data_IF_156694266067
#
_entry.id   IF_156694266067
#
_cell.length_a   1.000
_cell.length_b   1.000
_cell.length_c   1.000
_cell.angle_alpha   90.00
_cell.angle_beta   90.00
_cell.angle_gamma   90.00
#
_symmetry.space_group_name_H-M   'P 1'
#
loop_
_entity.id
_entity.type
_entity.pdbx_description
1 polymer ?
#
# COMPACT_ATOMS: atom_id res chain seq x y z
N UNK A 1 -2.35 -6.04 -18.01
CA UNK A 1 -3.19 -5.22 -19.44
C UNK A 1 -3.08 -3.64 -18.80
N UNK A 2 -2.40 -2.75 -19.33
CA UNK A 2 -2.53 -1.69 -18.88
C UNK A 2 -3.35 -0.68 -19.64
N UNK A 3 -4.66 -0.19 -19.09
CA UNK A 3 -5.67 0.87 -19.28
C UNK A 3 -4.99 2.52 -19.82
N UNK A 4 -5.30 2.84 -20.92
CA UNK A 4 -4.88 4.61 -21.31
C UNK A 4 -5.09 5.23 -20.26
N UNK A 5 -5.88 5.00 -19.03
CA UNK A 5 -6.30 6.18 -18.35
C UNK A 5 -4.95 5.99 -16.75
N UNK A 6 -4.18 5.23 -16.50
CA UNK A 6 -2.94 5.02 -15.93
C UNK A 6 -1.91 6.19 -15.96
N UNK A 7 -2.23 7.46 -15.09
CA UNK A 7 -1.20 8.07 -15.02
C UNK A 7 -0.11 7.61 -14.08
N UNK A 8 0.95 7.26 -14.77
CA UNK A 8 2.47 7.46 -13.77
C UNK A 8 2.89 8.01 -13.70
N UNK A 9 3.14 9.05 -12.30
CA UNK A 9 3.92 9.64 -12.38
C UNK A 9 5.31 9.18 -11.83
N UNK A 10 6.03 9.95 -12.91
CA UNK A 10 7.47 8.91 -12.94
C UNK A 10 8.24 10.52 -12.13
N UNK A 11 8.73 9.97 -11.03
CA UNK A 11 9.51 11.01 -9.94
C UNK A 11 11.02 10.40 -10.55
N UNK A 12 11.79 11.11 -11.02
CA UNK A 12 13.10 10.50 -11.24
C UNK A 12 14.32 11.48 -10.53
N UNK A 13 14.20 10.88 -9.11
CA UNK A 13 15.66 11.09 -8.12
C UNK A 13 16.75 11.18 -9.45
N UNK A 14 17.49 12.40 -9.35
CA UNK A 14 18.59 12.55 -10.40
C UNK A 14 19.49 11.33 -9.14
N UNK A 15 20.34 10.32 -10.59
CA UNK A 15 21.54 9.51 -9.51
C UNK A 15 22.66 10.02 -9.31
N UNK A 16 22.76 9.55 -7.65
CA UNK A 16 23.85 10.54 -7.06
C UNK A 16 23.74 10.07 -5.15
N UNK A 17 22.93 9.62 -4.60
CA UNK A 17 22.97 9.08 -3.73
C UNK A 17 22.98 7.55 -4.14
N UNK A 18 24.20 7.36 -3.42
CA UNK A 18 25.02 5.92 -3.15
C UNK A 18 24.39 4.70 -1.87
N UNK A 19 23.66 4.39 -1.92
CA UNK A 19 23.48 3.72 -0.43
C UNK A 19 24.58 2.71 -0.04
N UNK A 20 24.98 3.08 0.70
CA UNK A 20 26.21 2.79 1.34
C UNK A 20 25.75 1.59 2.15
N UNK A 21 26.56 0.75 2.44
CA UNK A 21 27.21 -0.18 3.30
C UNK A 21 26.28 0.20 4.81
N UNK A 22 25.19 0.27 5.04
CA UNK A 22 24.59 0.21 6.38
C UNK A 22 23.23 0.84 6.20
N UNK A 23 23.07 1.41 4.89
CA UNK A 23 21.97 2.56 4.73
C UNK A 23 20.86 1.11 4.37
N UNK A 24 20.35 0.79 5.36
CA UNK A 24 18.84 -0.26 5.03
C UNK A 24 18.11 0.46 3.82
N UNK A 25 18.10 -0.37 3.21
CA UNK A 25 16.74 -0.21 1.99
C UNK A 25 15.68 0.25 2.93
N UNK A 26 15.26 -0.11 3.77
CA UNK A 26 14.18 0.07 4.37
C UNK A 26 13.60 1.32 4.98
N UNK A 27 15.00 1.98 4.55
CA UNK A 27 14.97 3.49 5.26
C UNK A 27 15.19 4.38 3.88
N UNK A 28 15.25 4.01 2.55
CA UNK A 28 14.73 4.47 1.53
C UNK A 28 13.60 4.50 1.40
N UNK A 29 13.08 2.82 1.11
CA UNK A 29 11.62 2.77 1.23
C UNK A 29 10.65 3.57 1.71
N UNK A 30 11.19 3.71 2.92
CA UNK A 30 10.15 4.58 4.09
C UNK A 30 10.27 6.31 3.98
N UNK A 31 11.46 6.74 3.69
CA UNK A 31 11.79 8.11 2.74
C UNK A 31 11.06 8.68 1.98
N UNK A 32 11.37 7.61 0.52
CA UNK A 32 10.72 7.62 -0.83
C UNK A 32 8.97 7.09 -0.62
N UNK A 33 8.61 6.76 -0.21
CA UNK A 33 6.74 6.57 0.26
C UNK A 33 6.66 7.30 1.21
N UNK A 34 7.06 7.75 2.11
CA UNK A 34 6.44 8.90 3.02
C UNK A 34 6.57 10.26 1.48
N UNK A 35 7.60 10.96 1.25
CA UNK A 35 7.33 12.10 0.12
C UNK A 35 7.01 11.37 -1.11
N UNK A 36 6.53 10.53 -1.63
CA UNK A 36 5.40 10.18 -2.54
C UNK A 36 3.91 10.26 -2.29
N UNK A 37 3.94 10.18 -1.07
CA UNK A 37 2.47 9.97 -0.16
C UNK A 37 2.49 11.87 -0.50
N UNK A 38 3.38 12.88 -0.17
CA UNK A 38 2.92 14.00 -0.51
C UNK A 38 2.14 14.49 -1.75
N UNK A 39 2.13 13.56 -3.14
CA UNK A 39 1.39 13.82 -4.38
C UNK A 39 0.56 13.21 -4.34
N UNK A 40 0.28 12.29 -4.27
CA UNK A 40 -0.88 11.20 -4.35
C UNK A 40 -0.89 10.88 -2.89
N UNK A 41 -2.46 10.08 -2.54
CA UNK A 41 -1.87 9.14 -1.41
C UNK A 41 -3.09 8.20 -2.26
N UNK A 42 -3.05 7.77 -3.43
CA UNK A 42 -3.41 6.60 -3.95
C UNK A 42 -2.34 6.10 -4.71
N UNK A 43 -0.99 5.95 -4.28
CA UNK A 43 0.29 5.87 -5.49
C UNK A 43 0.88 4.57 -5.10
N UNK A 44 1.06 3.66 -5.87
CA UNK A 44 1.68 2.21 -5.80
C UNK A 44 3.26 2.94 -5.98
N UNK A 45 3.94 2.77 -4.83
CA UNK A 45 5.25 3.13 -5.17
C UNK A 45 6.12 1.90 -5.81
N UNK A 46 7.40 1.92 -6.55
CA UNK A 46 8.32 1.01 -6.78
C UNK A 46 9.16 1.79 -6.90
N UNK A 47 10.48 1.02 -6.55
CA UNK A 47 11.97 1.34 -6.63
C UNK A 47 12.40 0.02 -7.73
N UNK A 48 13.29 0.98 -8.47
CA UNK A 48 14.57 -0.17 -8.97
C UNK A 48 16.27 0.63 -8.67
N UNK A 49 16.96 -0.78 -8.34
CA UNK A 49 18.11 -0.54 -7.94
C UNK A 49 18.94 -1.83 -8.74
N UNK A 50 19.84 -0.78 -8.52
CA UNK A 50 21.16 -2.32 -9.29
C UNK A 50 21.85 -3.06 -7.79
N UNK A 51 22.29 -4.17 -8.45
CA UNK A 51 23.67 -4.75 -7.54
C UNK A 51 24.67 -4.55 -8.14
N UNK A 52 26.00 -4.06 -7.96
CA UNK A 52 27.33 -4.47 -8.34
C UNK A 52 27.97 -5.83 -8.87
N UNK A 53 28.72 -5.59 -9.82
CA UNK A 53 28.68 -7.11 -10.47
C UNK A 53 29.70 -8.01 -9.70
N UNK A 54 30.14 -7.89 -9.18
CA UNK A 54 31.51 -8.34 -8.36
C UNK A 54 30.34 -9.18 -7.33
N UNK A 55 29.64 -8.71 -6.91
CA UNK A 55 28.53 -9.44 -6.03
C UNK A 55 27.63 -11.21 -6.48
N UNK A 56 27.86 -11.14 -7.58
CA UNK A 56 27.30 -12.29 -8.04
C UNK A 56 28.31 -13.43 -8.43
N UNK A 57 29.64 -12.91 -8.66
CA UNK A 57 31.21 -14.08 -8.86
C UNK A 57 31.27 -14.07 -7.62
N UNK A 58 31.37 -13.34 -6.71
CA UNK A 58 31.93 -13.69 -5.36
C UNK A 58 31.77 -14.55 -4.70
N UNK A 59 30.89 -15.43 -4.90
CA UNK A 59 29.64 -16.51 -3.93
C UNK A 59 29.64 -17.47 -4.38
N UNK A 60 30.03 -18.00 -5.61
CA UNK A 60 30.13 -19.79 -6.05
C UNK A 60 28.88 -19.78 -6.07
N UNK A 61 27.84 -19.97 -5.39
CA UNK A 61 26.52 -20.68 -4.67
C UNK A 61 25.49 -20.53 -5.28
N UNK A 62 24.99 -21.51 -5.51
CA UNK A 62 23.29 -21.66 -6.25
C UNK A 62 22.22 -20.52 -5.09
N UNK A 63 21.97 -19.39 -6.11
CA UNK A 63 21.79 -18.28 -5.29
C UNK A 63 20.27 -19.36 -4.47
N UNK A 64 20.63 -18.38 -3.29
CA UNK A 64 19.51 -19.27 -2.23
C UNK A 64 18.88 -17.37 -2.01
N UNK A 65 17.63 -17.64 -2.79
CA UNK A 65 16.37 -16.75 -2.76
C UNK A 65 16.32 -16.21 -1.65
N UNK A 66 15.84 -17.18 -0.38
CA UNK A 66 15.40 -16.80 0.90
C UNK A 66 16.03 -16.47 1.87
N UNK A 67 17.10 -15.87 1.10
CA UNK A 67 18.39 -14.89 2.38
C UNK A 67 17.86 -13.47 1.92
N UNK A 68 16.75 -13.01 2.13
CA UNK A 68 16.62 -11.52 1.32
C UNK A 68 17.45 -10.39 1.98
N UNK A 69 18.25 -10.62 3.22
CA UNK A 69 19.46 -9.47 3.53
C UNK A 69 20.41 -9.55 2.48
N UNK A 70 20.66 -10.64 2.40
CA UNK A 70 21.98 -10.82 1.24
C UNK A 70 21.62 -9.90 0.04
N UNK A 71 20.56 -9.88 -0.80
CA UNK A 71 20.54 -9.21 -1.95
C UNK A 71 19.88 -8.11 -1.65
N UNK A 72 19.83 -7.26 -0.43
CA UNK A 72 19.27 -6.03 -0.35
C UNK A 72 20.44 -5.43 0.28
N UNK A 73 21.50 -5.57 0.20
CA UNK A 73 23.09 -4.90 0.82
C UNK A 73 23.64 -4.35 -0.84
N UNK A 74 24.43 -2.76 -0.49
CA UNK A 74 24.83 -2.81 -1.32
C UNK A 74 24.97 -1.71 -2.87
N UNK A 75 23.16 -1.80 -2.75
CA UNK A 75 22.78 -1.50 -3.74
C UNK A 75 22.66 0.49 -4.41
N UNK A 76 22.35 -0.01 -5.53
CA UNK A 76 22.53 1.84 -6.03
C UNK A 76 21.27 1.97 -6.85
N UNK A 77 20.43 3.03 -5.84
CA UNK A 77 19.29 3.24 -6.17
C UNK A 77 19.41 4.47 -7.80
N UNK A 78 18.08 3.84 -8.97
CA UNK A 78 18.04 4.03 -9.94
C UNK A 78 16.88 5.06 -10.20
N UNK A 79 15.82 4.86 -9.54
CA UNK A 79 14.29 5.70 -9.91
C UNK A 79 14.09 5.10 -8.99
N UNK A 80 12.91 6.55 -8.81
CA UNK A 80 11.51 5.80 -7.84
C UNK A 80 9.99 5.78 -9.04
N UNK A 81 9.30 5.10 -9.10
CA UNK A 81 7.96 4.69 -10.03
C UNK A 81 7.29 5.26 -9.01
N UNK A 82 6.08 5.68 -9.22
CA UNK A 82 4.72 5.96 -8.61
C UNK A 82 3.54 5.65 -9.97
N UNK A 83 2.90 4.58 -9.62
CA UNK A 83 1.79 4.23 -10.01
C UNK A 83 0.09 4.51 -9.58
N UNK A 84 -0.38 5.39 -9.92
CA UNK A 84 -1.65 5.61 -9.61
C UNK A 84 -3.19 4.66 -10.41
N UNK A 85 -3.41 4.28 -9.65
CA UNK A 85 -4.74 3.40 -10.26
C UNK A 85 -6.57 4.45 -9.88
N UNK A 86 -6.57 5.16 -11.07
CA UNK A 86 -7.07 5.97 -10.71
C UNK A 86 -8.98 5.27 -10.62
N UNK A 87 -9.81 5.90 -9.55
CA UNK A 87 -10.89 6.08 -9.17
C UNK A 87 -11.68 6.30 -10.39
N UNK A 88 -12.32 5.08 -11.15
CA UNK A 88 -13.33 4.84 -12.74
C UNK A 88 -14.64 6.12 -12.64
N UNK A 89 -14.89 6.65 -13.50
CA UNK A 89 -15.53 8.16 -12.98
C UNK A 89 -16.88 7.85 -12.46
N UNK A 90 -17.34 6.41 -12.97
CA UNK A 90 -19.05 5.59 -12.92
C UNK A 90 -18.81 5.44 -11.41
N UNK A 91 -17.68 5.00 -10.36
CA UNK A 91 -17.78 4.53 -9.40
C UNK A 91 -18.75 5.09 -8.15
N UNK A 92 -17.69 6.75 -7.76
CA UNK A 92 -18.46 7.74 -6.80
C UNK A 92 -20.30 7.75 -7.34
N UNK A 93 -20.98 7.88 -8.45
CA UNK A 93 -22.52 7.70 -8.48
C UNK A 93 -22.97 6.41 -8.13
N UNK A 94 -22.24 5.41 -8.47
CA UNK A 94 -22.61 4.16 -8.37
C UNK A 94 -22.94 3.64 -6.61
N UNK A 95 -22.24 3.94 -5.82
CA UNK A 95 -21.64 4.08 -4.17
C UNK A 95 -23.01 5.06 -3.84
N UNK A 96 -23.08 5.98 -4.29
CA UNK A 96 -24.69 7.19 -3.67
C UNK A 96 -25.65 6.05 -4.21
N UNK A 97 -25.46 5.77 -4.98
CA UNK A 97 -27.21 5.16 -4.98
C UNK A 97 -27.46 3.97 -4.54
N UNK A 98 -26.41 3.17 -4.63
CA UNK A 98 -26.31 2.18 -3.67
C UNK A 98 -26.74 2.52 -1.60
N UNK A 99 -25.80 3.63 -1.18
CA UNK A 99 -26.45 4.19 -0.38
C UNK A 99 -27.52 4.40 -0.27
N UNK A 100 -28.26 5.33 -1.23
CA UNK A 100 -29.64 6.33 -1.24
C UNK A 100 -30.55 4.43 -1.01
N UNK A 101 -30.44 3.79 -1.77
CA UNK A 101 -31.15 2.52 -1.70
C UNK A 101 -31.00 1.75 0.23
N UNK A 102 -30.27 2.45 0.69
CA UNK A 102 -30.36 1.55 1.97
C UNK A 102 -28.77 0.51 2.05
N UNK A 103 -28.30 0.37 0.99
CA UNK A 103 -27.36 -0.66 0.86
C UNK A 103 -25.55 -0.12 1.52
N UNK A 104 -24.82 -0.58 2.70
CA UNK A 104 -24.18 -0.29 2.83
C UNK A 104 -22.89 -0.90 2.38
N UNK A 105 -21.90 -0.35 1.67
CA UNK A 105 -21.32 -0.08 0.83
C UNK A 105 -19.52 -0.37 1.63
N UNK A 106 -18.51 -1.37 1.61
CA UNK A 106 -17.65 -1.63 2.18
C UNK A 106 -16.50 -2.32 1.28
N UNK A 107 -15.41 -1.45 1.62
CA UNK A 107 -13.70 -1.58 1.13
C UNK A 107 -13.02 -2.87 1.36
N UNK A 108 -12.86 -3.42 0.63
CA UNK A 108 -11.57 -4.60 0.93
C UNK A 108 -10.51 -4.79 -0.15
N UNK A 109 -9.25 -3.99 0.18
CA UNK A 109 -8.39 -4.09 -0.38
C UNK A 109 -7.04 -4.56 0.18
N UNK A 110 -5.91 -5.06 -0.69
CA UNK A 110 -4.49 -5.54 -0.51
C UNK A 110 -3.55 -4.10 0.16
N UNK A 111 -4.32 -2.67 -0.69
CA UNK A 111 -2.97 -1.79 -0.53
C UNK A 111 -3.05 -1.12 1.45
N UNK A 112 -2.18 -0.43 1.51
CA UNK A 112 -2.60 -0.04 3.35
C UNK A 112 -2.97 0.93 3.50
N UNK A 113 -2.84 0.93 4.44
CA UNK A 113 -4.61 1.84 5.50
C UNK A 113 -4.56 3.41 4.87
N UNK A 114 -3.52 4.03 4.57
CA UNK A 114 -3.68 5.58 4.40
C UNK A 114 -4.26 5.42 2.53
N UNK A 115 -3.33 4.39 1.75
CA UNK A 115 -4.51 4.30 0.20
C UNK A 115 -5.42 3.76 0.16
N UNK A 116 -5.94 2.80 0.69
CA UNK A 116 -7.24 2.75 0.74
C UNK A 116 -8.06 3.54 1.51
N UNK A 117 -7.72 4.68 2.71
CA UNK A 117 -8.84 5.45 3.54
C UNK A 117 -8.55 6.43 2.30
N UNK A 118 -7.78 6.88 1.36
CA UNK A 118 -7.78 8.34 0.12
C UNK A 118 -8.43 7.31 -0.53
N UNK A 119 -8.71 6.53 -0.93
CA UNK A 119 -9.73 5.93 -2.45
C UNK A 119 -10.96 5.97 -1.84
N UNK A 120 -11.14 5.23 -0.65
CA UNK A 120 -12.50 5.50 0.33
C UNK A 120 -13.15 6.38 0.33
N UNK A 121 -12.25 7.43 0.30
CA UNK A 121 -12.98 9.20 0.43
C UNK A 121 -12.93 9.64 -1.30
N UNK A 122 -12.29 9.29 -2.17
CA UNK A 122 -12.58 9.44 -3.27
C UNK A 122 -13.73 8.44 -4.13
N UNK A 123 -13.95 7.80 -3.79
CA UNK A 123 -15.08 7.10 -4.16
C UNK A 123 -16.88 7.40 -3.39
N UNK A 124 -16.43 8.36 -2.16
CA UNK A 124 -17.51 8.54 -1.48
C UNK A 124 -18.18 7.05 -0.57
N UNK A 125 -16.90 6.02 -0.05
CA UNK A 125 -17.60 5.03 1.23
C UNK A 125 -17.10 5.70 2.55
N UNK A 126 -16.32 7.04 2.46
CA UNK A 126 -15.85 7.41 3.51
C UNK A 126 -16.50 8.87 3.26
N UNK A 127 -16.81 9.49 4.18
CA UNK A 127 -17.73 11.08 4.19
C UNK A 127 -16.89 11.62 5.35
N UNK A 128 -16.60 12.46 4.96
CA UNK A 128 -15.81 13.74 6.39
C UNK A 128 -17.09 14.75 6.76
N UNK A 129 -17.48 14.47 8.00
CA UNK A 129 -18.66 15.56 8.51
C UNK A 129 -17.60 15.98 9.79
N UNK A 130 -17.95 17.62 9.53
CA UNK A 130 -17.02 18.64 10.18
C UNK A 130 -15.67 18.03 10.69
N UNK A 131 -14.57 18.00 9.77
CA UNK A 131 -13.43 17.18 9.96
C UNK A 131 -13.06 16.36 10.21
N UNK A 132 -14.07 15.37 11.14
CA UNK A 132 -13.99 13.88 11.03
C UNK A 132 -14.53 12.98 10.22
N UNK A 133 -13.59 11.95 10.07
CA UNK A 133 -14.61 10.79 9.12
C UNK A 133 -15.90 9.49 9.71
N UNK A 134 -16.23 10.00 8.54
CA UNK A 134 -17.81 9.22 9.50
C UNK A 134 -17.41 7.25 8.84
N UNK A 135 -16.65 6.87 9.63
CA UNK A 135 -16.07 5.17 9.01
C UNK A 135 -15.21 4.90 10.01
N UNK A 136 -15.09 3.87 9.89
CA UNK A 136 -13.67 2.73 10.47
C UNK A 136 -12.71 2.06 9.28
N UNK A 137 -11.29 2.51 9.50
CA UNK A 137 -10.70 1.89 8.59
C UNK A 137 -9.45 1.04 9.49
N UNK A 138 -9.44 -0.09 8.98
CA UNK A 138 -8.64 -1.29 9.87
C UNK A 138 -7.51 -1.91 9.16
N UNK A 139 -6.57 -1.99 9.13
CA UNK A 139 -5.12 -2.91 8.79
C UNK A 139 -5.82 -4.42 8.61
N UNK A 140 -5.16 -5.56 8.44
CA UNK A 140 -5.39 -7.04 8.73
C UNK A 140 -4.98 -7.23 9.73
N UNK A 141 -4.37 -7.02 10.35
CA UNK A 141 -4.01 -7.59 11.67
C UNK A 141 -4.70 -6.78 12.84
N UNK A 142 -5.21 -5.50 13.02
CA UNK A 142 -6.28 -5.47 13.59
C UNK A 142 -7.60 -6.08 13.27
N UNK A 143 -8.14 -6.13 12.21
CA UNK A 143 -9.42 -7.14 11.49
C UNK A 143 -9.41 -8.67 12.26
N UNK A 144 -7.72 -9.45 11.69
CA UNK A 144 -7.85 -10.73 12.45
C UNK A 144 -7.40 -10.53 13.89
N UNK A 145 -7.30 -9.80 14.58
CA UNK A 145 -7.29 -9.30 16.05
C UNK A 145 -9.07 -9.03 16.44
N UNK A 146 -9.87 -8.57 15.81
CA UNK A 146 -11.17 -8.01 16.16
C UNK A 146 -12.03 -9.32 16.10
N UNK A 147 -12.11 -9.92 15.19
CA UNK A 147 -12.90 -11.14 14.71
C UNK A 147 -12.43 -12.21 15.24
N UNK A 148 -11.36 -12.17 16.01
CA UNK A 148 -10.81 -13.92 17.46
C UNK A 148 -11.17 -13.60 18.00
N UNK A 149 -11.72 -15.23 18.61
CA UNK A 149 -12.11 -15.22 20.18
C UNK A 149 -10.69 -14.95 21.03
N UNK A 150 -10.84 -14.41 22.11
CA UNK A 150 -9.27 -13.69 22.96
C UNK A 150 -8.91 -15.34 23.47
N UNK A 151 -9.63 -16.60 24.06
CA UNK A 151 -9.02 -17.32 24.72
C UNK A 151 -8.72 -18.35 23.60
N UNK A 152 -9.08 -18.54 22.47
CA UNK A 152 -9.20 -19.65 21.39
C UNK A 152 -8.38 -19.01 20.42
N UNK A 153 -7.74 -18.17 19.73
CA UNK A 153 -7.78 -17.51 19.06
C UNK A 153 -8.11 -17.81 17.52
N UNK A 154 -9.31 -18.60 17.43
CA UNK A 154 -10.54 -18.82 16.36
C UNK A 154 -11.19 -17.92 15.81
N UNK A 155 -11.63 -17.40 14.83
CA UNK A 155 -12.52 -16.86 14.02
C UNK A 155 -13.71 -17.00 14.72
N UNK A 156 -14.44 -15.89 15.45
CA UNK A 156 -15.73 -15.98 15.85
C UNK A 156 -16.67 -15.08 15.06
N UNK A 157 -17.79 -15.64 14.97
CA UNK A 157 -19.13 -15.49 13.88
C UNK A 157 -19.70 -14.03 14.78
N UNK A 158 -19.38 -13.69 16.08
CA UNK A 158 -20.38 -12.58 16.97
C UNK A 158 -19.40 -11.78 16.65
N UNK A 159 -17.84 -12.06 16.36
CA UNK A 159 -16.96 -11.08 16.24
C UNK A 159 -16.89 -10.43 15.01
N UNK A 160 -17.22 -10.93 14.65
CA UNK A 160 -16.89 -10.69 13.02
C UNK A 160 -18.42 -9.73 12.62
N UNK A 161 -19.64 -9.93 13.00
CA UNK A 161 -21.08 -9.64 12.87
C UNK A 161 -20.84 -8.35 13.78
N UNK A 162 -19.83 -8.01 14.29
CA UNK A 162 -19.75 -6.67 15.51
C UNK A 162 -19.00 -6.04 14.36
N UNK A 163 -17.75 -6.47 13.99
CA UNK A 163 -16.72 -5.49 13.04
C UNK A 163 -18.22 -5.11 11.78
N UNK A 164 -18.68 -6.03 10.88
CA UNK A 164 -19.47 -5.90 10.01
C UNK A 164 -20.85 -4.89 10.09
N UNK A 165 -20.60 -4.29 11.72
CA UNK A 165 -22.08 -3.48 12.02
C UNK A 165 -21.03 -1.94 12.40
N UNK A 166 -19.85 -2.07 12.40
CA UNK A 166 -18.84 -0.81 12.07
C UNK A 166 -19.32 -0.02 11.00
#
# INVERSE_FOLDING_TARGET
GWTPNQVGLLLVFRAGHRIRAGHRIRWVFSNVTKGASVYSQSVKVFCQAMAPVGYIEARGRALNFDNQELWLKDLTLLCVVGIEDPVRPEVPLAIAQCQQAGITVRMVTGDNVETARSIATKCGILTELNGREDGVVMDGREFNRRIRHPATGQVSQENFDKVCRL
#
